data_IF_352696090861
#
_entry.id   IF_352696090861
#
_cell.length_a   1.000
_cell.length_b   1.000
_cell.length_c   1.000
_cell.angle_alpha   90.00
_cell.angle_beta   90.00
_cell.angle_gamma   90.00
#
_symmetry.space_group_name_H-M   'P 1'
#
loop_
_entity.id
_entity.type
_entity.pdbx_description
1 polymer ?
#
# COMPACT_ATOMS: atom_id res chain seq x y z
N UNK A 1 28.14 -0.85 4.98
CA UNK A 1 27.31 -0.08 4.96
C UNK A 1 27.97 1.48 5.16
N UNK A 2 27.08 2.51 4.70
CA UNK A 2 28.16 3.63 4.80
C UNK A 2 27.98 4.58 5.92
N UNK A 3 29.09 4.73 6.57
CA UNK A 3 29.76 5.26 7.80
C UNK A 3 28.53 6.28 8.51
N UNK A 4 27.84 7.45 7.31
CA UNK A 4 27.19 8.31 7.11
C UNK A 4 25.68 7.76 7.34
N UNK A 5 25.14 6.53 6.60
CA UNK A 5 24.05 6.63 7.32
C UNK A 5 23.59 6.04 8.30
N UNK A 6 24.47 5.48 9.28
CA UNK A 6 25.10 4.92 10.22
C UNK A 6 24.47 5.88 11.80
N UNK A 7 25.76 7.04 11.39
CA UNK A 7 25.71 8.12 11.69
C UNK A 7 24.14 9.00 12.13
N UNK A 8 23.35 9.46 10.81
CA UNK A 8 22.77 10.11 10.96
C UNK A 8 21.44 9.10 11.32
N UNK A 9 21.49 7.92 10.76
CA UNK A 9 20.51 6.89 11.94
C UNK A 9 20.36 6.82 13.73
N UNK A 10 21.88 7.34 14.06
CA UNK A 10 22.25 6.76 15.83
C UNK A 10 21.40 8.60 16.15
N UNK A 11 21.37 9.25 15.87
CA UNK A 11 21.00 10.62 15.61
C UNK A 11 19.21 10.94 15.65
N UNK A 12 18.93 10.36 14.29
CA UNK A 12 17.21 10.39 14.31
C UNK A 12 16.87 9.53 15.47
N UNK A 13 17.37 8.22 15.19
CA UNK A 13 16.22 6.90 16.21
C UNK A 13 15.62 7.78 17.47
N UNK A 14 16.32 7.95 18.32
CA UNK A 14 15.36 8.91 19.99
C UNK A 14 14.26 9.57 19.04
N UNK A 15 14.70 10.38 18.26
CA UNK A 15 13.22 11.24 17.68
C UNK A 15 12.44 10.46 17.05
N UNK A 16 12.95 9.20 16.18
CA UNK A 16 11.96 8.33 15.77
C UNK A 16 11.24 7.55 16.52
N UNK A 17 11.80 7.15 17.20
CA UNK A 17 11.36 6.86 18.95
C UNK A 17 9.83 7.46 19.67
N UNK A 18 10.26 8.33 19.54
CA UNK A 18 9.48 9.54 20.61
C UNK A 18 8.28 9.99 19.19
N UNK A 19 8.71 10.40 18.48
CA UNK A 19 7.38 10.02 17.42
C UNK A 19 6.50 9.16 17.49
N UNK A 20 6.87 8.02 16.93
CA UNK A 20 6.46 6.76 16.89
C UNK A 20 5.37 6.38 18.54
N UNK A 21 6.12 6.56 19.70
CA UNK A 21 5.59 6.34 20.97
C UNK A 21 4.50 7.14 21.16
N UNK A 22 4.36 8.65 20.81
CA UNK A 22 3.80 9.47 21.57
C UNK A 22 2.13 10.11 20.20
N UNK A 23 2.65 9.49 18.65
CA UNK A 23 1.80 9.59 17.90
C UNK A 23 0.87 8.55 17.87
N UNK A 24 1.48 7.43 18.17
CA UNK A 24 0.29 6.06 17.60
C UNK A 24 0.56 5.37 18.38
N UNK A 25 0.91 5.26 19.81
CA UNK A 25 1.47 4.69 21.21
C UNK A 25 2.43 3.12 21.33
N UNK A 26 3.11 3.31 19.84
CA UNK A 26 4.00 2.02 19.48
C UNK A 26 4.52 1.55 20.28
N UNK A 27 4.54 0.06 20.82
CA UNK A 27 5.55 -0.77 21.22
C UNK A 27 6.24 -1.47 20.11
N UNK A 28 7.50 -2.09 20.40
CA UNK A 28 8.12 -3.13 19.60
C UNK A 28 8.77 -3.91 20.22
N UNK A 29 9.55 -5.30 19.33
CA UNK A 29 10.30 -5.87 20.02
C UNK A 29 11.60 -5.70 19.27
N UNK A 30 13.22 -6.14 20.11
CA UNK A 30 14.02 -5.85 19.58
C UNK A 30 14.41 -7.13 18.65
N UNK A 31 14.76 -7.55 17.44
CA UNK A 31 15.79 -8.45 16.92
C UNK A 31 17.03 -8.89 17.32
N UNK A 32 16.86 -9.90 17.61
CA UNK A 32 18.29 -10.61 18.39
C UNK A 32 18.55 -11.69 17.45
N UNK A 33 19.58 -11.80 17.69
CA UNK A 33 20.17 -13.79 17.02
C UNK A 33 19.99 -13.30 15.18
N UNK A 34 20.18 -12.52 14.98
CA UNK A 34 20.35 -11.64 13.48
C UNK A 34 21.53 -12.45 12.58
N UNK A 35 21.43 -13.30 11.53
CA UNK A 35 22.48 -12.72 10.77
C UNK A 35 23.03 -11.97 10.35
N UNK A 36 24.83 -12.21 9.65
CA UNK A 36 25.75 -11.23 9.35
C UNK A 36 25.00 -10.05 8.72
N UNK A 37 24.64 -10.47 7.18
CA UNK A 37 23.45 -9.80 6.69
C UNK A 37 22.18 -10.30 6.27
N UNK A 38 21.24 -9.66 6.12
CA UNK A 38 19.54 -10.04 5.74
C UNK A 38 18.47 -8.98 4.93
N UNK A 39 17.92 -9.82 4.68
CA UNK A 39 16.40 -9.06 3.38
C UNK A 39 15.52 -9.01 4.97
N UNK A 40 14.95 -7.76 5.52
CA UNK A 40 13.41 -7.82 6.21
C UNK A 40 12.76 -7.59 5.57
N UNK A 41 11.88 -8.68 5.39
CA UNK A 41 9.98 -8.33 4.68
C UNK A 41 9.39 -8.16 5.52
N UNK A 42 8.50 -7.11 5.77
CA UNK A 42 7.61 -6.90 6.54
C UNK A 42 6.06 -6.16 5.96
N UNK A 43 4.70 -6.50 6.39
CA UNK A 43 3.58 -5.76 6.00
C UNK A 43 3.42 -4.40 5.82
N UNK A 44 3.23 -3.67 4.70
CA UNK A 44 3.17 -2.38 5.12
C UNK A 44 1.46 -1.42 5.18
N UNK A 45 1.56 -0.87 6.63
CA UNK A 45 0.39 -0.50 6.80
C UNK A 45 0.49 1.15 7.05
N UNK A 46 1.85 1.61 7.33
CA UNK A 46 1.41 3.42 7.48
C UNK A 46 2.58 4.19 6.72
N UNK A 47 2.31 4.96 6.37
CA UNK A 47 3.52 5.98 5.61
C UNK A 47 4.83 5.63 6.68
N UNK A 48 4.80 5.53 8.25
CA UNK A 48 5.50 5.64 8.92
C UNK A 48 6.84 4.18 9.20
N UNK A 49 6.65 3.15 8.52
CA UNK A 49 6.34 1.81 8.72
C UNK A 49 8.07 1.74 8.56
N UNK A 50 9.22 2.56 7.71
CA UNK A 50 10.36 2.69 7.71
C UNK A 50 11.13 2.87 8.83
N UNK A 51 10.44 3.77 9.78
CA UNK A 51 10.49 3.96 11.07
C UNK A 51 10.39 3.30 11.92
N UNK A 52 9.02 2.69 12.30
CA UNK A 52 8.42 1.97 13.22
C UNK A 52 9.40 0.05 13.13
N UNK A 53 9.76 -0.16 11.94
CA UNK A 53 10.72 -1.21 11.59
C UNK A 53 11.88 -1.21 11.68
N UNK A 54 12.84 -0.03 11.61
CA UNK A 54 13.91 0.37 11.64
C UNK A 54 14.26 0.52 13.33
N UNK A 55 13.11 1.04 14.27
CA UNK A 55 13.51 0.82 15.90
C UNK A 55 13.78 -0.39 16.71
N UNK A 56 13.47 -1.59 15.55
CA UNK A 56 13.76 -3.20 15.91
C UNK A 56 15.05 -3.65 16.07
N UNK A 57 15.88 -3.04 14.73
CA UNK A 57 16.88 -3.35 14.22
C UNK A 57 17.86 -2.43 14.73
N UNK A 58 19.12 -3.30 15.29
CA UNK A 58 20.62 -2.58 15.73
C UNK A 58 21.36 -1.96 14.24
N UNK A 59 21.42 -2.69 13.45
CA UNK A 59 21.91 -2.22 12.41
C UNK A 59 21.11 -1.59 11.65
N UNK A 60 21.40 -0.59 10.84
CA UNK A 60 20.59 0.11 9.61
C UNK A 60 20.40 -0.51 8.82
N UNK A 61 19.36 -0.25 7.58
CA UNK A 61 18.64 -0.75 6.14
C UNK A 61 18.64 0.00 5.41
N UNK A 62 19.09 -0.49 4.24
CA UNK A 62 18.39 -0.02 3.09
C UNK A 62 16.84 0.04 2.39
N UNK A 63 16.01 1.04 2.38
CA UNK A 63 14.50 0.64 2.37
C UNK A 63 14.27 1.06 0.71
N UNK A 64 13.27 0.02 0.40
CA UNK A 64 13.09 0.45 -1.25
C UNK A 64 11.63 1.36 -1.23
N UNK A 65 11.44 2.46 -2.17
CA UNK A 65 10.78 3.47 -2.07
C UNK A 65 10.41 3.25 -3.49
N UNK A 66 9.09 4.16 -3.78
CA UNK A 66 8.47 4.72 -4.73
C UNK A 66 8.95 5.61 -5.62
N UNK A 67 9.59 6.05 -7.06
CA UNK A 67 9.96 6.99 -7.33
C UNK A 67 9.31 8.33 -7.11
N UNK A 68 7.91 8.04 -6.30
CA UNK A 68 7.68 9.70 -6.43
C UNK A 68 8.05 10.07 -5.31
N UNK A 69 8.71 9.84 -4.71
CA UNK A 69 9.27 10.81 -3.55
C UNK A 69 10.54 11.58 -4.04
N UNK A 70 11.20 10.81 -5.15
CA UNK A 70 11.90 11.72 -5.93
C UNK A 70 11.51 13.22 -6.09
N UNK A 71 10.08 13.37 -6.52
CA UNK A 71 9.57 14.68 -6.62
C UNK A 71 9.16 15.76 -5.33
N UNK A 72 9.74 15.41 -3.93
CA UNK A 72 9.76 16.00 -3.13
C UNK A 72 10.46 17.50 -3.48
N UNK A 73 10.93 17.58 -4.06
CA UNK A 73 12.17 18.66 -4.20
C UNK A 73 13.51 18.87 -3.57
N UNK A 74 13.35 19.68 -2.52
CA UNK A 74 14.42 19.87 -1.51
C UNK A 74 14.44 18.57 -0.54
N UNK A 75 12.97 17.81 0.01
CA UNK A 75 12.83 16.69 1.18
C UNK A 75 13.49 15.73 0.61
N UNK A 76 12.90 15.17 -1.13
CA UNK A 76 13.94 14.62 -1.48
C UNK A 76 15.64 14.27 -1.54
N UNK A 77 15.95 15.63 -1.15
CA UNK A 77 17.62 15.63 -1.74
C UNK A 77 18.01 15.25 0.03
N UNK A 78 17.10 16.04 0.85
CA UNK A 78 17.49 15.27 2.02
C UNK A 78 17.73 14.11 2.48
N UNK A 79 16.46 13.19 1.64
CA UNK A 79 16.03 11.57 2.26
C UNK A 79 16.88 10.80 1.51
N UNK A 80 17.64 11.64 0.08
CA UNK A 80 18.34 11.10 -0.08
C UNK A 80 19.66 10.93 0.27
N UNK A 81 20.14 12.13 0.91
CA UNK A 81 21.31 12.21 1.37
C UNK A 81 21.16 11.31 2.58
N UNK A 82 20.36 11.45 3.73
CA UNK A 82 20.13 10.80 4.50
C UNK A 82 20.65 9.04 4.92
N UNK A 83 19.20 8.51 3.62
CA UNK A 83 19.06 7.34 3.80
C UNK A 83 19.45 6.59 2.91
N UNK A 84 19.83 7.08 1.66
CA UNK A 84 20.32 6.49 0.38
C UNK A 84 18.87 5.47 -0.17
N UNK A 85 17.66 6.14 0.00
CA UNK A 85 16.76 4.80 -0.87
C UNK A 85 17.00 4.04 -1.88
N UNK A 86 17.05 3.18 -2.29
CA UNK A 86 16.36 2.18 -3.53
C UNK A 86 15.69 2.32 -4.44
N UNK A 87 15.53 3.47 -5.01
CA UNK A 87 14.14 3.79 -5.79
C UNK A 87 13.83 2.84 -6.71
N UNK A 88 12.46 2.34 -6.58
CA UNK A 88 11.34 1.63 -7.52
C UNK A 88 11.17 2.69 -8.74
N UNK A 89 11.44 2.39 -9.89
CA UNK A 89 10.77 3.25 -10.93
C UNK A 89 9.78 2.55 -11.71
N UNK A 90 8.74 2.95 -11.80
CA UNK A 90 7.48 1.42 -12.11
C UNK A 90 7.69 1.80 -13.65
N UNK A 91 8.18 2.38 -14.64
CA UNK A 91 8.42 2.90 -15.90
C UNK A 91 9.41 2.28 -16.76
N UNK A 92 10.12 1.51 -15.36
CA UNK A 92 11.31 0.08 -15.98
C UNK A 92 11.46 -1.06 -15.17
N UNK A 93 11.53 -2.27 -16.20
CA UNK A 93 11.64 -3.16 -15.86
C UNK A 93 12.22 -3.50 -14.17
N UNK A 94 11.47 -3.98 -13.49
CA UNK A 94 11.44 -4.37 -11.93
C UNK A 94 13.06 -4.73 -11.84
N UNK A 95 13.77 -5.59 -12.98
CA UNK A 95 15.09 -5.72 -12.71
C UNK A 95 15.99 -4.78 -12.15
N UNK A 96 16.28 -3.49 -12.56
CA UNK A 96 16.87 -2.57 -12.05
C UNK A 96 16.88 -2.85 -10.60
N UNK A 97 15.56 -2.24 -10.21
CA UNK A 97 15.84 -2.57 -8.12
C UNK A 97 16.25 -4.04 -8.02
N UNK A 98 15.88 -4.83 -8.56
CA UNK A 98 16.00 -6.24 -8.31
C UNK A 98 17.76 -6.10 -7.87
N UNK A 99 18.66 -6.15 -8.75
CA UNK A 99 19.71 -5.38 -9.05
C UNK A 99 20.44 -4.79 -7.64
N UNK A 100 20.00 -3.35 -7.92
CA UNK A 100 20.01 -3.12 -6.77
C UNK A 100 19.88 -3.05 -5.24
N UNK A 101 19.08 -3.85 -5.15
CA UNK A 101 18.92 -4.77 -3.98
C UNK A 101 20.02 -5.72 -3.56
N UNK A 102 20.07 -6.77 -4.86
CA UNK A 102 20.89 -7.32 -4.55
C UNK A 102 22.53 -7.07 -4.58
N UNK A 103 22.76 -6.21 -5.22
CA UNK A 103 24.19 -5.59 -5.14
C UNK A 103 24.48 -4.67 -3.32
N UNK A 104 23.42 -4.18 -3.14
CA UNK A 104 23.33 -3.97 -1.61
C UNK A 104 23.43 -4.94 -0.55
N UNK A 105 23.01 -6.20 -0.73
CA UNK A 105 23.10 -7.66 -0.06
C UNK A 105 24.64 -7.71 -0.22
N UNK A 106 25.05 -8.05 -1.07
CA UNK A 106 26.30 -8.52 -1.70
C UNK A 106 27.38 -8.10 -1.01
N UNK A 107 27.72 -6.55 -0.38
CA UNK A 107 28.09 -5.71 -0.17
C UNK A 107 28.08 -5.55 1.38
N UNK A 108 27.77 -6.62 1.91
CA UNK A 108 27.39 -7.06 3.26
C UNK A 108 26.11 -6.01 4.07
N UNK A 109 25.29 -5.47 3.24
CA UNK A 109 24.22 -4.75 3.37
C UNK A 109 22.74 -5.09 4.05
N UNK A 110 22.46 -4.67 4.83
CA UNK A 110 20.92 -5.09 4.94
C UNK A 110 19.84 -4.14 4.30
N UNK A 111 18.77 -5.01 3.76
CA UNK A 111 17.71 -4.11 3.18
C UNK A 111 16.10 -4.22 3.54
N UNK A 112 15.51 -3.11 3.14
CA UNK A 112 13.93 -3.56 4.23
C UNK A 112 13.25 -3.32 3.09
N UNK A 113 12.00 -4.26 3.13
CA UNK A 113 10.88 -4.42 1.48
C UNK A 113 9.72 -4.65 1.89
N UNK A 114 9.07 -3.87 1.67
CA UNK A 114 7.49 -3.97 2.02
C UNK A 114 7.09 -4.23 0.78
N UNK A 115 6.38 -5.95 1.47
CA UNK A 115 6.48 -7.36 0.24
C UNK A 115 5.13 -7.00 -0.69
N UNK A 116 4.33 -6.11 -0.16
CA UNK A 116 2.84 -6.24 -0.77
C UNK A 116 3.03 -4.70 -1.74
N UNK A 117 4.27 -4.23 -1.84
CA UNK A 117 4.25 -3.28 -2.72
C UNK A 117 3.27 -1.51 -2.74
N UNK A 118 2.22 -1.69 -1.65
CA UNK A 118 1.19 -1.28 -1.47
C UNK A 118 0.96 -1.01 0.16
N UNK A 119 0.54 -0.14 0.44
CA UNK A 119 -0.42 -0.28 1.95
C UNK A 119 -1.56 -0.94 1.71
N UNK A 120 -2.04 -1.78 2.64
CA UNK A 120 -3.24 -2.40 2.87
C UNK A 120 -4.33 -1.40 2.77
N UNK A 121 -5.55 -1.66 2.27
CA UNK A 121 -6.64 -0.45 2.04
C UNK A 121 -8.13 -0.76 2.98
N UNK A 122 -8.36 -1.94 3.88
CA UNK A 122 -9.52 -2.76 4.34
C UNK A 122 -8.79 -3.33 5.15
N UNK A 123 -7.75 -3.43 6.04
CA UNK A 123 -7.12 -4.21 6.80
C UNK A 123 -6.44 -5.50 6.83
N UNK A 124 -6.70 -6.12 5.71
CA UNK A 124 -5.80 -7.47 5.76
C UNK A 124 -4.41 -7.18 4.66
N UNK A 125 -3.47 -8.40 5.18
CA UNK A 125 -2.66 -7.76 4.18
C UNK A 125 -2.60 -8.32 2.70
N UNK A 126 -2.52 -7.39 1.83
CA UNK A 126 -2.42 -7.23 0.88
C UNK A 126 -1.28 -8.66 -0.26
N UNK A 127 -1.81 -9.38 -1.14
CA UNK A 127 -1.01 -10.10 -1.74
C UNK A 127 0.16 -9.63 -2.27
N UNK A 128 0.92 -10.49 -1.37
CA UNK A 128 2.83 -10.58 -1.87
C UNK A 128 3.29 -10.81 -3.21
N UNK A 129 3.93 -9.51 -3.57
CA UNK A 129 4.27 -9.66 -4.98
C UNK A 129 5.16 -10.75 -5.43
N UNK A 130 4.84 -11.43 -6.54
CA UNK A 130 5.13 -12.82 -6.70
C UNK A 130 6.54 -13.23 -7.01
N UNK A 131 7.26 -11.91 -7.45
CA UNK A 131 8.80 -12.38 -7.45
C UNK A 131 9.86 -12.27 -5.82
N UNK A 132 9.18 -12.26 -5.08
CA UNK A 132 9.40 -11.62 -3.91
C UNK A 132 10.39 -12.71 -3.32
N UNK A 133 9.81 -13.91 -3.05
CA UNK A 133 10.47 -15.26 -3.11
C UNK A 133 12.07 -15.87 -3.79
N UNK A 134 11.36 -15.37 -5.16
CA UNK A 134 12.63 -15.63 -5.92
C UNK A 134 13.75 -14.77 -5.53
N UNK A 135 13.66 -13.51 -5.46
CA UNK A 135 14.44 -12.15 -4.92
C UNK A 135 14.84 -12.88 -3.55
N UNK A 136 14.36 -13.14 -2.89
CA UNK A 136 15.28 -13.90 -1.41
C UNK A 136 16.36 -15.33 -1.66
N UNK A 137 15.36 -15.93 -2.28
CA UNK A 137 16.67 -17.31 -2.89
C UNK A 137 17.89 -16.59 -3.48
N UNK A 138 17.52 -15.70 -4.64
CA UNK A 138 18.66 -14.99 -5.25
C UNK A 138 19.83 -14.30 -4.79
N UNK A 139 19.38 -13.68 -3.45
CA UNK A 139 20.18 -12.87 -2.45
C UNK A 139 21.24 -13.33 -2.01
N UNK A 140 20.91 -14.77 -1.28
CA UNK A 140 21.94 -15.56 -0.69
C UNK A 140 22.62 -14.78 0.65
N UNK A 141 21.54 -14.22 1.58
CA UNK A 141 21.30 -14.05 2.58
C UNK A 141 20.69 -14.52 3.65
N UNK A 142 20.49 -14.05 4.97
CA UNK A 142 19.58 -14.97 5.59
C UNK A 142 17.82 -13.32 5.40
N UNK A 143 16.82 -14.12 5.92
CA UNK A 143 15.73 -13.48 5.63
C UNK A 143 14.97 -12.68 7.06
N UNK A 144 14.44 -11.58 7.30
CA UNK A 144 13.84 -11.76 8.52
C UNK A 144 12.32 -11.19 8.16
N UNK A 145 11.43 -11.63 8.41
CA UNK A 145 9.97 -11.79 8.49
C UNK A 145 9.47 -10.84 9.68
N UNK A 146 8.82 -9.67 9.32
CA UNK A 146 8.35 -9.09 10.75
C UNK A 146 7.50 -8.01 10.11
N UNK A 147 6.47 -8.45 10.96
CA UNK A 147 4.81 -7.97 11.27
C UNK A 147 4.81 -6.57 12.14
N UNK A 148 3.65 -5.65 11.62
CA UNK A 148 3.40 -4.69 11.98
C UNK A 148 1.78 -4.88 12.45
N UNK A 149 1.44 -4.67 13.89
CA UNK A 149 0.24 -5.23 14.14
C UNK A 149 -0.40 -3.70 14.71
N UNK A 150 -2.23 -3.45 14.43
CA UNK A 150 -2.87 -2.68 14.31
C UNK A 150 -2.82 -1.24 13.87
N UNK A 151 -1.34 -1.21 12.99
CA UNK A 151 -1.24 0.08 12.12
C UNK A 151 -2.24 0.23 10.96
N UNK A 152 -2.97 -0.85 10.39
CA UNK A 152 -4.17 -0.26 9.58
C UNK A 152 -5.49 0.60 10.92
N UNK A 153 -5.74 0.36 11.86
CA UNK A 153 -6.53 1.39 12.56
C UNK A 153 -5.85 2.76 13.00
N UNK A 154 -4.69 2.46 13.22
CA UNK A 154 -3.72 3.70 13.45
C UNK A 154 -3.64 4.86 12.19
N UNK A 155 -3.48 3.97 11.12
CA UNK A 155 -3.16 4.88 9.89
C UNK A 155 -3.71 4.45 8.90
N UNK A 156 -5.32 4.17 8.83
CA UNK A 156 -5.65 3.62 7.29
C UNK A 156 -5.23 4.66 6.19
N UNK A 157 -5.33 3.72 5.06
CA UNK A 157 -4.84 4.38 3.78
C UNK A 157 -5.86 4.80 3.02
N UNK A 158 -6.96 4.70 3.37
CA UNK A 158 -7.92 5.79 3.05
C UNK A 158 -8.67 7.00 3.35
N UNK A 159 -7.63 7.21 4.99
CA UNK A 159 -7.07 8.31 5.42
C UNK A 159 -6.33 9.77 4.81
N UNK A 160 -5.93 10.49 5.22
CA UNK A 160 -4.51 11.41 5.29
C UNK A 160 -3.68 11.12 6.49
N UNK A 161 -2.61 11.24 6.12
CA UNK A 161 -1.38 10.50 6.45
C UNK A 161 -1.29 11.20 8.07
N UNK A 162 -1.83 12.68 8.03
CA UNK A 162 -1.87 13.76 9.16
C UNK A 162 -3.02 13.14 9.83
N UNK A 163 -4.16 12.53 10.11
CA UNK A 163 -5.03 12.30 10.39
C UNK A 163 -4.93 10.38 11.23
N UNK A 164 -3.75 10.76 11.76
CA UNK A 164 -3.98 9.10 12.21
C UNK A 164 -4.38 9.22 13.95
N UNK A 165 -4.19 7.92 14.19
CA UNK A 165 -5.14 7.67 15.73
C UNK A 165 -4.46 6.93 16.62
N UNK A 166 -4.68 7.02 18.01
CA UNK A 166 -3.76 6.66 18.91
C UNK A 166 -4.45 5.75 19.87
N UNK A 167 -3.78 4.41 19.18
CA UNK A 167 -3.76 2.95 20.13
C UNK A 167 -2.80 1.99 20.54
N UNK A 168 -3.02 0.75 20.28
CA UNK A 168 -1.78 -0.02 20.52
C UNK A 168 -1.03 -0.85 18.56
N UNK A 169 -0.27 0.10 18.55
CA UNK A 169 0.72 -0.16 17.48
C UNK A 169 1.96 -0.99 18.10
N UNK A 170 2.39 -2.20 17.44
CA UNK A 170 2.94 -3.54 17.89
C UNK A 170 3.89 -4.08 16.69
N UNK A 171 5.11 -3.67 17.16
CA UNK A 171 5.47 -4.32 16.10
C UNK A 171 6.99 -5.50 16.18
N UNK A 172 6.94 -6.52 15.88
CA UNK A 172 8.10 -7.39 15.75
C UNK A 172 8.38 -8.58 14.92
N UNK A 173 10.11 -9.43 14.94
CA UNK A 173 10.25 -10.10 14.19
C UNK A 173 9.20 -11.29 14.50
N UNK A 174 9.33 -11.99 13.70
CA UNK A 174 8.17 -12.77 12.96
C UNK A 174 9.13 -14.36 13.08
N UNK A 175 10.13 -14.15 11.68
CA UNK A 175 10.69 -14.91 12.13
C UNK A 175 12.13 -14.95 11.37
N UNK A 176 13.00 -15.79 11.42
CA UNK A 176 14.55 -15.31 11.21
C UNK A 176 15.11 -16.36 10.66
N UNK A 177 15.17 -16.46 9.22
CA UNK A 177 16.07 -17.48 8.98
C UNK A 177 17.59 -17.39 8.41
N UNK A 178 18.54 -18.50 8.64
CA UNK A 178 19.67 -17.91 8.16
C UNK A 178 19.98 -18.32 6.53
N UNK A 179 20.87 -17.96 5.97
CA UNK A 179 21.31 -18.20 4.49
C UNK A 179 20.88 -19.49 4.21
N UNK A 180 21.54 -20.89 5.30
CA UNK A 180 21.89 -22.18 5.00
C UNK A 180 20.48 -22.59 5.03
N UNK A 181 19.31 -22.23 5.70
CA UNK A 181 18.08 -22.38 5.76
C UNK A 181 17.39 -22.35 4.68
N UNK A 182 17.48 -20.93 4.01
CA UNK A 182 17.12 -21.06 2.87
C UNK A 182 17.67 -21.27 1.14
N UNK A 183 18.86 -21.80 1.86
CA UNK A 183 19.62 -22.77 0.73
C UNK A 183 18.76 -24.21 0.40
N UNK A 184 18.40 -24.76 1.47
CA UNK A 184 17.32 -26.05 1.40
C UNK A 184 16.09 -25.74 1.12
N UNK A 185 15.19 -24.86 1.13
CA UNK A 185 13.91 -24.45 1.05
C UNK A 185 13.81 -24.31 -0.75
N UNK A 186 12.90 -24.61 -1.40
CA UNK A 186 12.26 -24.55 -3.03
C UNK A 186 11.71 -22.90 -2.43
N UNK A 187 11.55 -21.99 -3.70
CA UNK A 187 10.84 -20.54 -4.47
C UNK A 187 9.38 -20.38 -3.51
N UNK A 188 8.55 -22.16 -3.94
CA UNK A 188 7.73 -22.31 -3.07
C UNK A 188 7.42 -22.42 -1.51
N UNK A 189 8.36 -22.74 -0.80
CA UNK A 189 8.57 -22.82 1.02
C UNK A 189 8.59 -21.26 1.04
N UNK A 190 9.57 -20.77 0.48
CA UNK A 190 9.94 -19.43 1.11
C UNK A 190 8.78 -18.26 0.99
N UNK A 191 7.44 -18.77 -0.38
CA UNK A 191 6.68 -17.69 -0.46
C UNK A 191 5.69 -17.87 0.88
N UNK A 192 5.50 -19.33 0.85
CA UNK A 192 4.73 -19.31 1.81
C UNK A 192 5.09 -19.23 2.92
N UNK A 193 6.33 -19.03 3.58
CA UNK A 193 7.10 -18.46 4.75
C UNK A 193 6.48 -17.32 4.77
N UNK A 194 7.08 -16.41 3.73
CA UNK A 194 7.03 -15.16 3.86
C UNK A 194 4.94 -14.80 3.81
N UNK A 195 3.90 -15.44 3.17
CA UNK A 195 2.59 -14.92 3.28
C UNK A 195 2.04 -15.50 4.54
N UNK A 196 2.73 -16.60 5.61
CA UNK A 196 1.96 -16.71 6.76
C UNK A 196 2.70 -15.80 7.76
N UNK A 197 4.22 -15.24 7.20
CA UNK A 197 4.83 -14.52 8.93
C UNK A 197 4.32 -13.07 8.83
N UNK A 198 3.61 -12.43 6.92
CA UNK A 198 3.46 -10.87 6.83
C UNK A 198 2.23 -10.88 6.85
N UNK A 199 1.31 -11.88 7.20
CA UNK A 199 -0.32 -12.38 7.03
C UNK A 199 -0.63 -11.28 8.56
N UNK A 200 -1.71 -10.34 8.05
CA UNK A 200 -2.26 -9.44 9.62
C UNK A 200 -3.49 -9.56 8.70
N UNK A 201 -4.87 -9.95 9.49
CA UNK A 201 -5.94 -9.49 9.40
C UNK A 201 -6.25 -8.36 10.67
N UNK A 202 -6.35 -7.55 10.60
CA UNK A 202 -6.38 -5.93 11.49
C UNK A 202 -7.98 -6.57 12.43
N UNK A 203 -9.03 -6.80 11.48
CA UNK A 203 -10.38 -7.18 12.25
C UNK A 203 -10.75 -8.11 12.63
N UNK A 204 -9.88 -9.40 12.27
CA UNK A 204 -10.04 -10.92 12.88
C UNK A 204 -9.23 -10.65 14.57
N UNK A 205 -8.26 -9.86 14.41
CA UNK A 205 -7.56 -8.94 15.77
C UNK A 205 -8.51 -8.30 16.88
N UNK A 206 -8.73 -7.33 16.06
CA UNK A 206 -10.13 -6.33 16.73
C UNK A 206 -10.80 -6.87 17.12
N UNK A 207 -11.55 -7.85 16.42
CA UNK A 207 -12.92 -8.75 17.25
C UNK A 207 -12.76 -9.33 18.66
N UNK A 208 -11.63 -9.67 18.48
CA UNK A 208 -10.96 -10.39 19.58
C UNK A 208 -10.56 -10.06 20.90
N UNK A 209 -9.96 -8.68 20.75
CA UNK A 209 -9.10 -7.75 21.57
C UNK A 209 -10.13 -6.13 22.02
N UNK A 210 -10.98 -5.85 21.19
CA UNK A 210 -11.53 -4.56 21.09
C UNK A 210 -10.95 -3.44 21.26
N UNK A 211 -10.13 -3.22 21.05
CA UNK A 211 -8.64 -2.28 21.42
C UNK A 211 -8.99 -0.52 20.73
N UNK A 212 -9.50 0.07 21.25
CA UNK A 212 -9.88 1.61 21.00
C UNK A 212 -8.57 2.31 20.30
N UNK A 213 -8.88 2.69 19.02
CA UNK A 213 -8.11 3.50 18.10
C UNK A 213 -8.45 5.28 18.18
N UNK A 214 -8.11 6.14 19.59
CA UNK A 214 -8.29 7.21 19.51
C UNK A 214 -7.93 8.51 18.53
N UNK A 215 -8.88 9.38 18.09
CA UNK A 215 -8.50 10.41 17.39
C UNK A 215 -9.90 11.43 16.95
N UNK A 216 -9.93 12.45 16.12
CA UNK A 216 -10.32 13.12 15.55
C UNK A 216 -11.10 12.51 14.18
N UNK A 217 -11.78 12.70 13.65
CA UNK A 217 -12.36 12.60 12.26
C UNK A 217 -12.27 10.97 11.50
N UNK A 218 -12.75 10.03 11.91
CA UNK A 218 -12.27 8.35 12.34
C UNK A 218 -12.86 7.93 10.60
N UNK A 219 -13.97 8.53 10.23
CA UNK A 219 -14.23 8.54 8.89
C UNK A 219 -13.94 9.35 8.05
N UNK A 220 -13.27 10.02 7.85
CA UNK A 220 -12.30 11.08 6.98
C UNK A 220 -12.05 10.33 6.20
N UNK A 221 -12.32 10.65 4.96
CA UNK A 221 -11.65 10.03 3.58
C UNK A 221 -11.66 8.80 3.30
N UNK A 222 -13.00 7.88 4.11
CA UNK A 222 -13.31 6.77 3.84
C UNK A 222 -14.02 6.65 1.89
N UNK A 223 -14.12 7.59 1.94
CA UNK A 223 -15.04 7.85 -0.02
C UNK A 223 -13.92 7.48 -0.78
N UNK A 224 -12.44 7.39 -0.41
CA UNK A 224 -11.47 7.04 -1.51
C UNK A 224 -11.46 5.65 -1.11
N UNK A 225 -11.83 4.91 -0.86
CA UNK A 225 -11.93 3.51 -0.69
C UNK A 225 -13.46 3.19 -0.85
N UNK A 226 -14.30 3.77 -0.07
CA UNK A 226 -15.84 2.87 -0.81
C UNK A 226 -16.40 3.81 -1.91
N UNK A 227 -16.62 2.95 -2.76
CA UNK A 227 -17.53 4.02 -4.16
C UNK A 227 -18.98 3.55 -4.11
N UNK A 228 -19.18 2.49 -3.71
CA UNK A 228 -20.70 2.25 -3.79
C UNK A 228 -21.31 2.42 -2.85
N UNK A 229 -22.96 3.13 -2.75
CA UNK A 229 -23.33 3.30 -1.35
C UNK A 229 -24.06 1.80 -1.11
N UNK A 230 -23.96 1.25 0.08
CA UNK A 230 -24.26 -0.01 0.65
C UNK A 230 -26.04 0.06 0.82
N UNK A 231 -26.99 1.38 0.76
CA UNK A 231 -27.76 1.48 0.68
C UNK A 231 -28.46 1.50 -0.52
N UNK A 232 -28.53 2.16 -1.35
CA UNK A 232 -29.20 2.71 -3.36
C UNK A 232 -28.00 2.30 -3.82
N UNK A 233 -27.07 1.88 -3.16
CA UNK A 233 -25.80 1.08 -4.63
C UNK A 233 -26.03 2.63 -5.70
N UNK A 234 -25.75 4.01 -5.35
CA UNK A 234 -25.24 4.90 -6.16
C UNK A 234 -23.35 4.65 -6.08
N UNK A 235 -22.89 5.09 -7.32
CA UNK A 235 -21.81 5.30 -7.33
C UNK A 235 -21.19 6.79 -7.19
N UNK A 236 -20.10 7.09 -6.21
CA UNK A 236 -19.46 7.79 -5.90
C UNK A 236 -20.41 9.06 -5.47
N UNK A 237 -21.12 8.38 -4.70
CA UNK A 237 -22.32 9.77 -4.06
C UNK A 237 -21.86 9.82 -2.65
N UNK A 238 -20.47 8.58 -2.29
CA UNK A 238 -20.07 9.06 -0.22
C UNK A 238 -19.14 10.26 -0.13
N UNK A 239 -19.65 11.09 0.74
CA UNK A 239 -18.93 11.67 1.11
C UNK A 239 -18.47 11.61 3.17
N UNK A 240 -17.19 12.33 2.94
CA UNK A 240 -17.02 11.43 4.91
C UNK A 240 -17.38 13.12 6.06
N UNK A 241 -17.75 13.11 6.80
CA UNK A 241 -17.01 14.26 7.36
C UNK A 241 -16.85 14.05 9.08
N UNK A 242 -16.03 14.09 9.67
CA UNK A 242 -15.54 13.49 11.74
C UNK A 242 -15.90 11.94 10.90
N UNK A 243 -16.45 11.42 12.49
CA UNK A 243 -16.67 9.96 12.07
C UNK A 243 -18.45 9.65 10.95
N UNK A 244 -18.99 10.22 10.50
CA UNK A 244 -20.05 9.87 9.56
C UNK A 244 -19.73 9.86 8.04
N UNK A 245 -20.13 8.75 7.38
CA UNK A 245 -20.02 8.68 6.06
C UNK A 245 -21.58 9.13 5.52
N UNK A 246 -21.82 10.10 4.69
CA UNK A 246 -23.51 10.26 4.22
C UNK A 246 -23.25 10.10 2.83
N UNK A 247 -24.29 9.38 1.97
CA UNK A 247 -24.34 9.37 0.63
C UNK A 247 -25.32 10.40 0.26
N UNK A 248 -25.26 11.26 -1.11
CA UNK A 248 -25.90 12.40 -1.45
C UNK A 248 -26.94 12.23 -2.23
N UNK A 249 -27.02 10.66 -2.36
CA UNK A 249 -28.31 10.15 -3.79
C UNK A 249 -29.39 10.17 -2.78
N UNK A 250 -29.29 9.07 -1.71
CA UNK A 250 -30.31 8.88 -1.21
C UNK A 250 -30.42 9.17 0.61
N UNK A 251 -29.14 10.09 1.12
CA UNK A 251 -29.99 10.73 2.29
C UNK A 251 -29.51 9.69 3.49
N UNK A 252 -28.74 8.47 2.81
CA UNK A 252 -28.18 7.42 4.01
C UNK A 252 -26.87 7.45 5.17
N UNK A 253 -26.87 7.52 6.02
CA UNK A 253 -25.64 7.83 6.36
C UNK A 253 -25.68 6.84 7.40
N UNK A 254 -23.43 6.27 7.77
CA UNK A 254 -23.47 5.43 8.58
C UNK A 254 -22.57 5.87 9.26
N UNK A 255 -22.11 5.42 10.58
CA UNK A 255 -20.53 5.58 11.20
C UNK A 255 -19.48 4.70 11.37
N UNK A 256 -18.34 5.66 11.44
CA UNK A 256 -17.44 4.68 11.78
C UNK A 256 -16.43 5.21 13.50
N UNK A 257 -16.73 4.22 13.81
CA UNK A 257 -15.85 4.16 15.70
C UNK A 257 -14.61 3.84 15.71
N UNK A 258 -14.27 4.16 17.49
CA UNK A 258 -12.87 4.11 17.80
C UNK A 258 -12.52 2.77 17.62
N UNK A 259 -13.23 1.80 17.84
CA UNK A 259 -13.10 0.33 17.33
C UNK A 259 -12.71 0.05 16.25
N UNK A 260 -13.23 0.67 15.38
CA UNK A 260 -13.19 0.43 13.59
C UNK A 260 -13.73 -0.55 13.42
N UNK A 261 -15.16 -0.36 13.87
CA UNK A 261 -16.51 -0.85 13.96
C UNK A 261 -17.59 0.06 12.57
N UNK A 262 -18.30 -0.33 11.83
CA UNK A 262 -19.31 0.52 11.10
C UNK A 262 -20.66 0.22 11.82
N UNK A 263 -21.65 1.25 12.26
CA UNK A 263 -23.00 1.46 12.51
C UNK A 263 -23.70 2.31 11.77
N UNK A 264 -25.21 1.36 11.68
CA UNK A 264 -25.97 2.20 10.95
C UNK A 264 -26.03 1.45 9.18
N UNK A 265 -25.66 0.33 8.90
CA UNK A 265 -25.28 -0.44 8.08
C UNK A 265 -25.11 -2.19 8.22
N UNK A 266 -25.70 -2.77 7.46
CA UNK A 266 -25.60 -4.70 7.50
C UNK A 266 -24.21 -4.80 7.63
N UNK A 267 -23.07 -3.84 7.21
CA UNK A 267 -21.26 -4.59 7.13
C UNK A 267 -21.59 -4.17 8.28
N UNK A 268 -20.52 -4.74 9.30
CA UNK A 268 -19.90 -4.62 10.54
C UNK A 268 -18.45 -3.71 10.50
N UNK A 269 -17.90 -3.85 9.54
CA UNK A 269 -16.02 -3.57 9.23
C UNK A 269 -16.04 -2.95 8.12
N UNK A 270 -15.22 -2.16 7.72
CA UNK A 270 -14.59 -1.85 6.24
C UNK A 270 -14.21 -3.06 5.52
N UNK A 271 -13.41 -4.06 6.06
CA UNK A 271 -13.12 -4.89 5.18
C UNK A 271 -14.61 -5.74 4.47
N UNK A 272 -15.44 -6.28 5.49
CA UNK A 272 -16.79 -6.82 4.61
C UNK A 272 -17.20 -6.01 3.72
N UNK A 273 -17.66 -4.54 4.13
CA UNK A 273 -18.28 -3.35 3.17
C UNK A 273 -17.33 -3.17 1.66
N UNK A 274 -15.68 -3.70 1.85
CA UNK A 274 -15.25 -3.44 0.73
C UNK A 274 -15.44 -4.93 -0.34
N UNK A 275 -15.50 -5.97 0.34
CA UNK A 275 -15.75 -7.29 -0.21
C UNK A 275 -17.02 -7.29 -0.79
N UNK A 276 -18.00 -6.18 0.19
CA UNK A 276 -19.27 -6.39 -0.80
C UNK A 276 -19.33 -5.59 -2.15
N UNK A 277 -18.41 -4.25 -2.11
CA UNK A 277 -18.88 -3.82 -3.02
C UNK A 277 -17.82 -3.96 -4.11
N UNK A 278 -16.87 -5.28 -3.86
CA UNK A 278 -15.72 -5.60 -4.71
C UNK A 278 -17.10 -7.06 -5.85
N UNK A 279 -17.78 -7.20 -4.64
CA UNK A 279 -18.73 -8.40 -5.69
C UNK A 279 -19.61 -8.14 -6.13
N UNK A 280 -20.43 -6.51 -6.22
CA UNK A 280 -21.10 -5.72 -6.69
C UNK A 280 -20.42 -5.32 -8.20
N UNK A 281 -18.99 -5.16 -7.76
CA UNK A 281 -18.17 -4.65 -9.43
C UNK A 281 -18.18 -5.54 -10.23
N UNK A 282 -17.83 -6.92 -9.59
CA UNK A 282 -17.45 -8.05 -10.72
C UNK A 282 -18.73 -8.13 -11.56
N UNK A 283 -19.69 -8.12 -10.75
CA UNK A 283 -21.39 -8.78 -11.53
C UNK A 283 -21.27 -7.17 -12.45
N UNK A 284 -21.37 -6.16 -12.42
CA UNK A 284 -21.27 -4.58 -13.13
C UNK A 284 -20.37 -5.38 -14.38
N UNK A 285 -19.00 -5.79 -13.87
CA UNK A 285 -17.81 -6.08 -14.82
C UNK A 285 -18.25 -7.36 -16.17
N UNK A 286 -18.80 -8.00 -15.60
CA UNK A 286 -19.99 -9.14 -16.64
C UNK A 286 -20.67 -8.47 -17.10
N UNK A 287 -21.20 -7.43 -16.89
CA UNK A 287 -22.59 -6.88 -17.73
C UNK A 287 -21.73 -5.76 -18.25
N UNK A 288 -21.03 -5.29 -18.24
CA UNK A 288 -19.84 -4.18 -18.72
C UNK A 288 -20.56 -3.14 -18.48
N UNK A 289 -20.99 -2.89 -17.46
CA UNK A 289 -21.31 -1.42 -16.32
C UNK A 289 -20.27 -0.42 -17.17
N UNK A 290 -20.36 0.63 -17.35
CA UNK A 290 -19.15 1.40 -17.38
C UNK A 290 -19.29 2.37 -16.13
N UNK A 291 -17.99 2.40 -15.72
CA UNK A 291 -17.52 3.20 -14.55
C UNK A 291 -16.89 4.53 -14.23
N UNK A 292 -17.27 5.52 -14.29
CA UNK A 292 -16.51 6.91 -14.41
C UNK A 292 -16.13 7.63 -12.97
N UNK A 293 -15.17 8.26 -13.01
CA UNK A 293 -14.84 9.32 -12.52
C UNK A 293 -14.83 11.26 -13.33
N UNK A 294 -15.94 11.92 -12.50
CA UNK A 294 -16.26 12.91 -13.26
C UNK A 294 -15.53 14.08 -13.37
N UNK A 295 -14.26 13.71 -12.72
CA UNK A 295 -12.85 14.98 -13.12
C UNK A 295 -12.14 13.98 -12.79
N UNK A 296 -10.81 14.00 -14.26
CA UNK A 296 -10.01 13.17 -13.82
C UNK A 296 -8.78 14.13 -14.54
N UNK A 297 -7.26 13.97 -14.19
CA UNK A 297 -6.15 14.20 -15.15
C UNK A 297 -5.80 12.98 -15.49
N UNK A 298 -5.49 13.14 -16.49
CA UNK A 298 -4.28 11.74 -17.36
C UNK A 298 -3.03 12.56 -17.56
N UNK A 299 -1.58 12.29 -16.84
CA UNK A 299 -0.52 12.38 -17.26
C UNK A 299 0.09 11.30 -18.03
N UNK A 300 1.06 11.65 -18.59
CA UNK A 300 2.48 10.61 -19.18
C UNK A 300 3.82 11.56 -18.57
N UNK A 301 4.70 10.49 -18.19
CA UNK A 301 6.17 10.74 -17.55
C UNK A 301 7.34 11.16 -19.11
N UNK A 302 7.49 12.09 -19.58
CA UNK A 302 9.00 12.19 -19.84
C UNK A 302 10.19 12.88 -19.37
N UNK A 303 11.19 12.00 -19.62
CA UNK A 303 12.33 12.41 -18.17
C UNK A 303 11.95 12.59 -17.03
N UNK A 304 11.37 12.26 -16.58
CA UNK A 304 10.88 12.01 -15.12
C UNK A 304 9.85 13.35 -14.60
N UNK A 305 9.61 14.30 -15.33
CA UNK A 305 8.44 15.25 -15.61
C UNK A 305 7.14 14.32 -16.14
N UNK A 306 6.12 15.40 -15.14
CA UNK A 306 4.75 15.02 -15.93
C UNK A 306 4.01 15.60 -16.65
N UNK A 307 3.86 15.26 -18.15
CA UNK A 307 3.22 16.06 -18.98
C UNK A 307 1.25 15.76 -19.09
N UNK A 308 0.82 16.58 -19.06
CA UNK A 308 -0.81 16.25 -18.93
C UNK A 308 -1.25 16.12 -20.42
N UNK A 309 -1.71 14.94 -20.62
CA UNK A 309 -2.34 14.56 -21.53
C UNK A 309 -3.98 15.24 -21.96
N UNK A 310 -4.46 15.07 -20.80
CA UNK A 310 -6.30 15.32 -20.75
C UNK A 310 -6.50 15.61 -19.54
N UNK A 311 -7.69 16.73 -19.50
CA UNK A 311 -8.37 17.12 -17.95
C UNK A 311 -9.96 16.60 -18.51
N UNK A 312 -10.34 15.65 -18.24
CA UNK A 312 -11.85 15.52 -18.56
C UNK A 312 -12.35 13.88 -17.36
N UNK A 313 -13.49 13.98 -17.79
CA UNK A 313 -14.13 12.42 -17.53
C UNK A 313 -13.54 11.71 -17.43
N UNK A 314 -13.34 10.75 -16.76
CA UNK A 314 -12.58 9.26 -17.60
C UNK A 314 -13.84 8.11 -16.90
N UNK A 315 -13.83 7.38 -17.99
CA UNK A 315 -14.60 6.17 -18.20
C UNK A 315 -13.61 4.62 -18.03
N UNK A 316 -14.11 3.94 -17.15
CA UNK A 316 -13.97 2.41 -17.40
C UNK A 316 -14.59 1.68 -17.82
N UNK A 317 -14.06 0.53 -18.70
CA UNK A 317 -15.34 -0.68 -19.73
C UNK A 317 -14.32 -1.77 -19.43
N UNK A 318 -14.69 -2.70 -19.73
CA UNK A 318 -13.85 -3.87 -20.03
C UNK A 318 -13.01 -4.35 -21.52
N UNK A 319 -13.24 -2.91 -22.23
CA UNK A 319 -12.30 -2.60 -23.07
C UNK A 319 -11.24 -1.70 -23.13
N UNK A 320 -11.56 -0.66 -22.35
CA UNK A 320 -10.57 0.77 -22.47
C UNK A 320 -10.74 1.38 -21.10
N UNK A 321 -9.23 2.32 -20.47
CA UNK A 321 -9.61 3.76 -19.95
C UNK A 321 -9.63 4.53 -21.17
N UNK A 322 -10.71 5.48 -20.81
CA UNK A 322 -10.99 7.06 -21.95
C UNK A 322 -10.94 7.87 -21.05
N UNK A 323 -10.23 9.24 -21.30
CA UNK A 323 -10.02 10.09 -20.46
C UNK A 323 -10.48 11.46 -21.56
N UNK A 324 -11.20 12.21 -22.01
CA UNK A 324 -11.92 12.98 -22.97
C UNK A 324 -11.48 12.00 -24.23
N UNK A 325 -10.75 12.19 -25.44
CA UNK A 325 -10.26 11.92 -26.78
C UNK A 325 -9.32 11.29 -26.80
N UNK A 326 -8.59 10.25 -25.13
CA UNK A 326 -7.84 9.97 -25.45
C UNK A 326 -7.79 8.27 -24.51
N UNK A 327 -8.14 7.44 -25.68
CA UNK A 327 -8.60 5.67 -25.17
C UNK A 327 -7.34 4.83 -25.02
N UNK A 328 -7.40 4.38 -23.90
CA UNK A 328 -5.93 3.27 -23.53
C UNK A 328 -6.99 2.00 -23.01
N UNK A 329 -6.78 0.74 -24.37
CA UNK A 329 -6.79 -0.37 -24.44
C UNK A 329 -6.53 -1.29 -23.12
N UNK A 330 -7.67 -1.87 -22.32
CA UNK A 330 -6.81 -2.53 -21.01
C UNK A 330 -6.12 -3.68 -21.77
N UNK A 331 -6.35 -4.27 -22.61
CA UNK A 331 -5.43 -5.58 -22.98
C UNK A 331 -3.49 -4.81 -23.12
N UNK A 332 -3.69 -3.51 -23.22
CA UNK A 332 -2.18 -3.30 -23.55
C UNK A 332 -1.55 -2.60 -22.36
N UNK A 333 -2.34 -2.82 -20.74
CA UNK A 333 -2.14 -2.43 -19.49
C UNK A 333 -1.03 -3.45 -19.02
N UNK A 334 -0.01 -3.31 -18.85
CA UNK A 334 0.61 -4.39 -18.11
C UNK A 334 0.54 -4.49 -16.78
N UNK A 335 0.81 -2.93 -15.97
CA UNK A 335 0.52 -3.51 -14.62
C UNK A 335 -0.34 -1.73 -14.30
N UNK A 336 -1.01 -1.84 -13.13
CA UNK A 336 -1.49 -0.55 -12.51
C UNK A 336 -1.74 -0.93 -10.97
N UNK A 337 -1.44 -0.07 -10.73
CA UNK A 337 -1.70 0.31 -9.03
C UNK A 337 -2.20 1.89 -8.54
N UNK A 338 -2.32 2.09 -7.15
CA UNK A 338 -2.28 2.98 -6.70
C UNK A 338 -1.47 3.82 -6.03
N UNK A 339 -1.05 4.92 -6.34
CA UNK A 339 -0.06 5.98 -5.50
C UNK A 339 -1.06 6.55 -4.32
N UNK A 340 -0.92 6.44 -3.31
CA UNK A 340 -1.70 7.37 -2.60
C UNK A 340 -3.26 7.14 -2.51
N UNK A 341 -4.18 7.84 -2.43
CA UNK A 341 -5.42 8.04 -2.44
C UNK A 341 -6.22 8.24 -3.80
N UNK A 342 -5.38 9.06 -4.50
CA UNK A 342 -6.20 9.50 -5.36
C UNK A 342 -5.71 9.71 -7.17
N UNK A 343 -4.45 9.02 -7.55
CA UNK A 343 -3.79 8.38 -8.27
C UNK A 343 -3.56 6.73 -8.25
N UNK A 344 -4.11 6.42 -9.58
CA UNK A 344 -3.81 5.30 -10.44
C UNK A 344 -2.64 5.78 -11.04
N UNK A 345 -2.18 4.63 -11.08
CA UNK A 345 -0.81 4.68 -12.07
C UNK A 345 -0.76 3.50 -12.88
N UNK A 346 -0.39 3.27 -14.21
CA UNK A 346 -0.48 2.51 -15.47
C UNK A 346 0.23 2.56 -16.00
N UNK A 347 1.34 1.08 -16.75
CA UNK A 347 1.94 1.28 -17.37
C UNK A 347 1.48 0.41 -18.69
N UNK A 348 1.80 0.75 -20.08
CA UNK A 348 1.07 -0.12 -21.56
C UNK A 348 2.44 -0.47 -21.95
N UNK A 349 2.92 -0.58 -23.17
CA UNK A 349 4.01 -1.11 -24.31
C UNK A 349 4.90 -0.09 -24.11
N UNK A 350 3.78 0.95 -24.80
CA UNK A 350 4.83 2.43 -24.94
C UNK A 350 4.90 3.47 -24.18
N UNK A 351 3.88 3.55 -23.27
CA UNK A 351 3.89 4.79 -21.63
C UNK A 351 3.67 4.39 -20.77
N UNK A 352 3.60 5.10 -19.93
CA UNK A 352 3.50 5.14 -18.33
C UNK A 352 2.72 6.39 -17.94
N UNK A 353 1.14 6.10 -17.36
CA UNK A 353 0.30 7.07 -17.21
C UNK A 353 0.04 7.00 -15.73
N UNK A 354 -0.23 8.27 -14.95
CA UNK A 354 -1.31 8.86 -13.91
C UNK A 354 -2.00 9.16 -14.17
N UNK A 355 -3.26 8.91 -13.90
CA UNK A 355 -4.72 8.95 -13.51
C UNK A 355 -4.63 9.32 -12.24
N UNK A 356 -5.36 10.93 -12.05
CA UNK A 356 -5.41 11.75 -10.74
C UNK A 356 -6.90 12.00 -10.85
N UNK A 357 -7.39 11.93 -9.56
CA UNK A 357 -8.91 12.62 -9.21
C UNK A 357 -8.41 13.61 -8.26
N UNK A 358 -9.60 14.79 -8.21
CA UNK A 358 -9.91 15.72 -7.14
C UNK A 358 -10.06 14.88 -6.05
N UNK A 359 -10.07 15.78 -4.67
CA UNK A 359 -10.28 15.09 -3.15
C UNK A 359 -11.47 14.93 -3.38
N UNK A 360 -11.95 14.35 -2.44
CA UNK A 360 -13.38 13.82 -2.46
C UNK A 360 -13.79 12.90 -3.55
N UNK A 361 -12.88 12.07 -4.44
CA UNK A 361 -13.29 11.44 -5.45
C UNK A 361 -12.27 10.26 -5.02
N UNK A 362 -13.10 8.71 -5.90
CA UNK A 362 -13.09 8.05 -5.88
C UNK A 362 -12.15 7.59 -7.06
N UNK A 363 -10.57 6.66 -7.50
CA UNK A 363 -10.15 6.49 -8.29
C UNK A 363 -10.03 4.77 -8.49
N UNK A 364 -10.09 4.29 -7.19
CA UNK A 364 -9.75 2.69 -7.07
C UNK A 364 -10.46 1.97 -7.46
N UNK A 365 -11.87 2.28 -8.06
CA UNK A 365 -12.71 1.69 -8.47
C UNK A 365 -11.96 0.94 -10.19
N UNK A 366 -11.38 1.82 -10.46
CA UNK A 366 -10.73 1.49 -11.68
C UNK A 366 -9.59 0.14 -11.51
N UNK A 367 -8.83 0.56 -10.67
CA UNK A 367 -8.06 -0.64 -10.17
C UNK A 367 -8.88 -1.91 -10.10
N UNK A 368 -9.82 -1.76 -9.45
CA UNK A 368 -10.75 -3.10 -9.04
C UNK A 368 -11.32 -3.62 -10.61
N UNK A 369 -11.82 -2.64 -11.45
CA UNK A 369 -12.56 -3.06 -12.46
C UNK A 369 -11.46 -4.02 -13.47
N UNK A 370 -10.18 -3.09 -13.57
CA UNK A 370 -9.39 -3.95 -14.31
C UNK A 370 -8.92 -5.16 -13.72
N UNK A 371 -8.92 -5.28 -12.34
CA UNK A 371 -8.11 -6.59 -11.77
C UNK A 371 -9.59 -7.85 -12.43
N UNK A 372 -10.85 -7.64 -12.25
CA UNK A 372 -12.28 -8.33 -12.52
C UNK A 372 -11.78 -8.40 -14.02
N UNK A 373 -11.76 -7.26 -14.70
CA UNK A 373 -11.77 -7.44 -16.48
C UNK A 373 -10.84 -8.63 -17.07
N UNK A 374 -9.56 -8.40 -16.75
CA UNK A 374 -8.22 -9.15 -16.73
C UNK A 374 -9.03 -10.63 -16.20
N UNK A 375 -9.11 -10.85 -15.19
CA UNK A 375 -9.35 -12.50 -14.85
C UNK A 375 -10.32 -12.60 -15.15
N UNK A 376 -11.43 -12.47 -16.15
CA UNK A 376 -12.32 -12.79 -16.82
C UNK A 376 -12.13 -13.17 -18.26
N UNK A 377 -10.80 -12.12 -18.78
CA UNK A 377 -10.25 -12.27 -20.06
C UNK A 377 -8.95 -13.46 -20.14
N UNK A 378 -9.03 -13.62 -18.92
CA UNK A 378 -7.98 -15.27 -18.47
C UNK A 378 -8.70 -16.54 -18.77
N UNK A 379 -9.90 -16.33 -18.15
CA UNK A 379 -10.95 -17.65 -17.92
C UNK A 379 -11.34 -18.11 -19.22
N UNK A 380 -11.23 -17.06 -20.08
CA UNK A 380 -12.04 -17.31 -21.61
C UNK A 380 -10.94 -17.96 -22.77
N UNK A 381 -9.49 -17.89 -22.48
CA UNK A 381 -8.68 -18.25 -23.11
C UNK A 381 -8.39 -19.79 -22.51
#
# INVERSE_FOLDING_TARGET
MSKKLNFFTAILRPAGYLVAKLKFGYKYEKAKDLPENYIVLSNHVTDYDPILVGLSFKKQMYYVASEHITRWGWLYKVLNFVFEPIIRYKATVAASTVMDILRKVRKGNNVCIFAEGVRTWDGVTAPVVPATAQLVKSARCGLVTYRIEGGYFASPNWTSSANTRRGRLYGAPVGIYTKEDLAKMSVEEIDEIIKRDLHEDAYARQKAEMLPYRGKKLAEGMESLVFLCPKCRAHNTLTSKKDTVTCSACGHSFTYDKYGMLHGIDHETVYDLNQWQRDELAKDVENNVQYTAPEAYLFTIEGHELQEVSRNEAHITNQAITVGDTVIPLSTISDMGMHGRRTLIFSTTDNYYELKVPKEKNIIQFMYYREFAKARAEEKV
#
